data_IF_126572251259
#
_entry.id   IF_126572251259
#
_cell.length_a   1.000
_cell.length_b   1.000
_cell.length_c   1.000
_cell.angle_alpha   90.00
_cell.angle_beta   90.00
_cell.angle_gamma   90.00
#
_symmetry.space_group_name_H-M   'P 1'
#
loop_
_entity.id
_entity.type
_entity.pdbx_description
1 polymer ?
#
# COMPACT_ATOMS: atom_id res chain seq x y z
N UNK A 1 1.98 17.31 -6.69
CA UNK A 1 1.85 15.50 -5.98
C UNK A 1 3.09 15.99 -5.00
N UNK A 2 3.22 15.28 -3.99
CA UNK A 2 4.13 15.34 -3.04
C UNK A 2 5.12 13.52 -3.32
N UNK A 3 6.56 14.01 -2.76
CA UNK A 3 7.46 12.66 -2.76
C UNK A 3 7.72 13.06 -1.59
N UNK A 4 7.96 11.88 -0.72
CA UNK A 4 8.96 11.32 -0.15
C UNK A 4 10.59 11.75 -0.13
N UNK A 5 10.95 12.53 0.64
CA UNK A 5 12.15 13.11 0.40
C UNK A 5 12.95 12.65 1.95
N UNK A 6 12.52 12.11 3.11
CA UNK A 6 13.83 11.76 4.29
C UNK A 6 14.37 10.69 4.12
N UNK A 7 15.34 10.71 4.28
CA UNK A 7 16.54 9.79 4.47
C UNK A 7 17.03 8.84 5.57
N UNK A 8 16.94 7.74 5.35
CA UNK A 8 16.66 6.78 6.55
C UNK A 8 18.22 5.52 6.15
N UNK A 9 18.21 5.53 7.57
CA UNK A 9 19.21 4.20 8.00
C UNK A 9 19.04 2.39 7.16
N UNK A 10 17.64 2.62 7.05
CA UNK A 10 16.85 1.56 6.96
C UNK A 10 15.57 1.95 6.31
N UNK A 11 15.69 1.40 5.30
CA UNK A 11 14.42 1.45 4.00
C UNK A 11 13.78 -0.16 3.85
N UNK A 12 12.35 0.00 4.30
CA UNK A 12 11.57 -1.07 3.72
C UNK A 12 10.20 -0.99 2.72
N UNK A 13 10.41 -1.44 1.71
CA UNK A 13 9.11 -1.51 1.04
C UNK A 13 8.55 -2.74 1.19
N UNK A 14 7.02 -2.86 1.55
CA UNK A 14 6.24 -3.50 1.43
C UNK A 14 5.37 -4.06 0.46
N UNK A 15 5.02 -4.97 -0.19
CA UNK A 15 4.04 -5.63 -0.66
C UNK A 15 3.56 -6.26 -0.79
N UNK A 16 2.25 -5.95 -0.21
CA UNK A 16 1.12 -6.56 1.02
C UNK A 16 -0.01 -7.13 0.60
N UNK A 17 -0.14 -8.10 0.88
CA UNK A 17 -1.62 -9.13 0.38
C UNK A 17 -2.50 -9.28 1.55
N UNK A 18 -3.73 -10.12 1.25
CA UNK A 18 -4.44 -10.75 2.39
C UNK A 18 -3.90 -11.47 3.19
N UNK A 19 -2.92 -12.43 2.46
CA UNK A 19 -2.40 -13.29 3.91
C UNK A 19 -1.22 -13.16 4.10
N UNK A 20 -0.43 -12.93 2.63
CA UNK A 20 0.88 -12.56 2.88
C UNK A 20 1.31 -11.42 2.77
N UNK A 21 3.09 -10.99 3.05
CA UNK A 21 3.60 -9.72 2.89
C UNK A 21 4.98 -10.02 2.47
N UNK A 22 5.22 -9.42 1.18
CA UNK A 22 6.57 -9.17 0.99
C UNK A 22 7.75 -7.86 1.52
N UNK A 23 8.36 -8.58 2.21
CA UNK A 23 9.33 -7.70 2.30
C UNK A 23 11.01 -7.34 1.97
N UNK A 24 11.26 -6.41 1.87
CA UNK A 24 12.43 -6.13 1.06
C UNK A 24 13.20 -4.66 2.26
N UNK A 25 14.13 -4.81 2.29
CA UNK A 25 14.66 -4.19 3.65
C UNK A 25 16.17 -3.62 3.10
N UNK A 26 16.42 -2.57 2.90
CA UNK A 26 17.67 -1.77 2.16
C UNK A 26 18.73 -1.05 3.12
N UNK A 27 19.73 -1.11 3.26
CA UNK A 27 20.51 -0.13 4.00
C UNK A 27 20.68 0.98 3.52
N UNK A 28 20.78 1.92 3.76
CA UNK A 28 21.44 3.19 2.94
C UNK A 28 22.52 3.04 1.61
N UNK A 29 22.66 2.30 1.49
CA UNK A 29 23.94 2.05 0.45
C UNK A 29 23.43 1.39 -0.44
N UNK A 30 21.99 1.19 -0.27
CA UNK A 30 21.03 0.06 -1.37
C UNK A 30 21.35 -1.50 -1.05
N UNK A 31 22.13 -1.75 -0.37
CA UNK A 31 22.23 -3.36 -0.28
C UNK A 31 21.20 -3.69 0.55
N UNK A 32 20.59 -5.47 0.08
CA UNK A 32 19.84 -6.15 -0.01
C UNK A 32 20.16 -6.27 1.70
N UNK A 33 19.73 -5.80 3.01
CA UNK A 33 19.37 -6.76 3.92
C UNK A 33 18.21 -7.54 4.13
N UNK A 34 17.11 -7.40 3.46
CA UNK A 34 16.29 -8.84 3.79
C UNK A 34 15.08 -8.96 2.66
N UNK A 35 15.25 -10.25 2.00
CA UNK A 35 14.13 -10.25 1.51
C UNK A 35 13.55 -11.66 1.92
N UNK A 36 12.00 -11.22 2.48
CA UNK A 36 11.13 -12.86 3.00
C UNK A 36 9.90 -12.28 2.58
N UNK A 37 9.02 -13.55 2.35
CA UNK A 37 7.61 -13.65 2.54
C UNK A 37 7.06 -13.93 4.06
N UNK A 38 5.94 -13.35 4.38
CA UNK A 38 5.77 -13.41 5.97
C UNK A 38 4.63 -13.25 5.95
N UNK A 39 3.25 -14.03 6.63
CA UNK A 39 2.23 -14.19 7.07
C UNK A 39 1.65 -12.29 7.07
N UNK A 40 0.66 -11.99 6.88
CA UNK A 40 0.27 -10.84 7.07
C UNK A 40 -0.68 -11.09 8.34
N UNK A 41 0.48 -11.38 9.45
CA UNK A 41 0.28 -11.07 11.05
C UNK A 41 1.31 -9.74 11.78
N UNK A 42 0.87 -9.44 12.68
CA UNK A 42 1.76 -8.06 13.33
C UNK A 42 2.90 -8.97 14.06
N UNK A 43 2.37 -10.17 14.77
CA UNK A 43 4.04 -10.67 14.95
C UNK A 43 4.84 -11.27 14.23
N UNK A 44 4.39 -11.62 13.11
CA UNK A 44 5.41 -11.99 11.79
C UNK A 44 6.05 -11.19 11.52
N UNK A 45 5.45 -10.12 10.99
CA UNK A 45 6.10 -8.93 11.07
C UNK A 45 6.83 -7.90 11.65
N UNK A 46 6.29 -7.60 12.60
CA UNK A 46 7.44 -7.39 14.01
C UNK A 46 8.77 -8.48 14.18
N UNK A 47 8.73 -9.56 14.20
CA UNK A 47 10.03 -10.46 14.32
C UNK A 47 10.24 -10.03 13.19
N UNK A 48 10.51 -9.68 11.98
CA UNK A 48 11.08 -9.87 10.85
C UNK A 48 11.61 -8.47 10.66
N UNK A 49 11.51 -7.58 11.21
CA UNK A 49 11.89 -5.87 11.04
C UNK A 49 12.98 -5.47 12.45
N UNK A 50 12.46 -6.36 13.37
CA UNK A 50 13.21 -6.30 14.74
C UNK A 50 14.59 -5.87 14.67
N UNK A 51 15.57 -6.90 14.13
CA UNK A 51 16.88 -6.44 13.61
C UNK A 51 17.56 -4.78 12.99
N UNK A 52 16.42 -4.56 12.32
CA UNK A 52 16.53 -3.32 11.47
C UNK A 52 15.29 -2.05 12.21
N UNK A 53 14.62 -2.19 13.01
CA UNK A 53 13.66 -1.02 14.08
C UNK A 53 14.54 0.32 14.18
N UNK A 54 16.06 0.33 14.27
CA UNK A 54 16.53 1.56 14.71
C UNK A 54 16.37 2.69 13.02
N UNK A 55 15.83 3.26 13.16
CA UNK A 55 15.66 4.38 12.13
C UNK A 55 15.21 3.93 10.41
N UNK A 56 13.97 2.81 10.82
CA UNK A 56 13.43 2.57 9.81
C UNK A 56 12.05 3.20 8.96
N UNK A 57 12.27 3.47 7.52
CA UNK A 57 11.14 3.59 7.57
C UNK A 57 10.37 2.71 6.46
N UNK A 58 9.04 2.35 6.81
CA UNK A 58 8.25 1.76 6.14
C UNK A 58 7.53 2.91 4.58
N UNK A 59 7.40 2.01 3.34
CA UNK A 59 6.53 1.96 2.60
C UNK A 59 6.00 1.10 1.59
N UNK A 60 4.86 0.87 1.93
CA UNK A 60 3.60 0.13 1.44
C UNK A 60 2.42 1.03 -0.37
N UNK A 61 2.09 0.10 -1.02
CA UNK A 61 1.02 0.75 -2.17
C UNK A 61 -0.23 1.12 -1.66
N UNK A 62 -0.90 1.74 -2.10
CA UNK A 62 -2.41 2.54 -1.52
C UNK A 62 -3.12 1.09 -1.78
N UNK A 63 -2.91 0.02 -1.38
CA UNK A 63 -4.25 -0.84 -2.05
C UNK A 63 -5.18 -1.45 -0.69
N UNK A 64 -6.28 -2.75 -0.85
CA UNK A 64 -7.38 -2.67 0.06
C UNK A 64 -6.71 -2.69 1.48
N UNK A 65 -5.60 -3.44 1.93
CA UNK A 65 -5.15 -4.06 3.03
C UNK A 65 -4.36 -3.30 4.55
N UNK A 66 -4.16 -2.30 4.25
CA UNK A 66 -2.75 -1.45 4.69
C UNK A 66 -3.30 -1.14 6.06
N UNK A 67 -4.38 -1.09 6.70
CA UNK A 67 -4.74 0.14 7.35
C UNK A 67 -3.98 -0.48 8.99
N UNK A 68 -4.42 -1.78 8.89
CA UNK A 68 -3.83 -2.73 10.10
C UNK A 68 -1.89 -2.50 9.96
N UNK A 69 -1.42 -2.60 8.99
CA UNK A 69 -0.20 -2.28 9.11
C UNK A 69 0.09 -0.86 9.41
N UNK A 70 -0.60 0.31 9.13
CA UNK A 70 -0.57 1.67 9.02
C UNK A 70 -0.29 1.86 10.89
N UNK A 71 -1.59 1.12 11.25
CA UNK A 71 -2.15 1.26 12.76
C UNK A 71 -0.76 0.73 13.50
N UNK A 72 -0.60 -0.24 12.91
CA UNK A 72 0.45 -1.17 13.84
C UNK A 72 1.82 -0.38 14.00
N UNK A 73 2.43 0.26 12.89
CA UNK A 73 2.91 1.13 12.89
C UNK A 73 2.96 2.82 13.30
N UNK A 74 1.57 3.10 13.61
CA UNK A 74 1.59 4.18 14.42
C UNK A 74 2.10 3.79 15.64
N UNK A 75 1.64 2.37 15.82
CA UNK A 75 1.44 1.77 18.15
C UNK A 75 3.11 1.59 17.75
N UNK A 76 3.86 1.20 17.40
CA UNK A 76 5.40 1.14 17.24
C UNK A 76 6.32 1.91 17.03
N UNK A 77 5.45 3.16 16.63
CA UNK A 77 6.40 4.38 16.46
C UNK A 77 7.39 3.98 15.17
N UNK A 78 6.91 3.35 14.33
CA UNK A 78 7.74 3.20 12.90
C UNK A 78 6.96 3.87 11.58
N UNK A 79 7.98 4.99 10.87
CA UNK A 79 7.42 6.20 10.40
C UNK A 79 7.11 5.08 9.05
N UNK A 80 5.67 5.44 9.09
CA UNK A 80 4.68 5.03 7.28
C UNK A 80 4.43 5.71 6.37
N UNK A 81 4.54 5.28 5.71
CA UNK A 81 4.84 6.47 4.00
C UNK A 81 3.45 5.44 3.17
N UNK A 82 2.22 5.32 2.42
CA UNK A 82 1.55 5.23 1.74
C UNK A 82 1.69 5.61 0.31
N UNK A 83 2.22 4.60 -0.86
CA UNK A 83 2.75 4.90 -1.93
C UNK A 83 1.27 5.36 -2.99
N UNK A 84 0.73 6.27 -3.78
CA UNK A 84 -0.14 6.03 -4.72
C UNK A 84 -0.27 5.79 -5.57
N UNK A 85 -1.54 5.02 -5.32
CA UNK A 85 -1.84 3.62 -6.75
C UNK A 85 -1.32 3.98 -7.40
N UNK A 86 -1.74 5.19 -8.38
CA UNK A 86 -1.81 5.34 -9.68
C UNK A 86 -0.77 5.88 -10.20
N UNK A 87 0.29 6.18 -9.58
CA UNK A 87 1.95 6.56 -9.64
C UNK A 87 2.90 5.25 -9.67
N UNK A 88 2.07 4.61 -8.83
CA UNK A 88 2.97 3.48 -8.46
C UNK A 88 3.01 2.24 -9.99
N UNK A 89 1.68 2.31 -9.95
CA UNK A 89 0.93 1.32 -11.02
C UNK A 89 2.41 1.73 -12.52
N UNK A 90 2.43 3.42 -12.49
CA UNK A 90 3.12 3.71 -13.83
C UNK A 90 4.27 3.61 -13.59
N UNK A 91 5.13 3.37 -12.78
CA UNK A 91 6.37 3.30 -12.37
C UNK A 91 6.60 1.63 -11.99
N UNK A 92 5.45 1.12 -11.72
CA UNK A 92 5.64 -0.95 -11.17
C UNK A 92 4.97 -1.33 -12.80
N UNK A 93 5.16 -1.23 -14.15
CA UNK A 93 4.81 -1.69 -14.96
C UNK A 93 5.58 -2.56 -15.75
N UNK A 94 6.48 -3.34 -15.18
CA UNK A 94 6.98 -4.68 -15.96
C UNK A 94 6.02 -5.83 -15.81
N UNK A 95 6.13 -6.31 -17.32
CA UNK A 95 5.68 -7.61 -17.75
C UNK A 95 5.51 -8.86 -16.59
N UNK A 96 6.53 -8.70 -15.48
CA UNK A 96 6.64 -10.13 -14.78
C UNK A 96 6.23 -9.26 -13.57
N UNK A 97 4.90 -9.89 -13.09
CA UNK A 97 4.73 -9.32 -11.62
C UNK A 97 4.99 -10.38 -10.86
N UNK A 98 6.12 -10.02 -9.54
CA UNK A 98 6.45 -10.75 -8.82
C UNK A 98 6.97 -10.54 -7.51
N UNK A 99 5.98 -10.44 -6.56
CA UNK A 99 6.47 -9.74 -5.28
C UNK A 99 7.62 -9.45 -4.47
N UNK A 100 8.47 -10.46 -4.51
CA UNK A 100 10.19 -9.87 -4.94
C UNK A 100 10.45 -8.94 -5.49
N UNK A 101 10.25 -8.78 -6.60
CA UNK A 101 11.16 -7.60 -7.53
C UNK A 101 9.57 -6.16 -7.00
N UNK A 102 8.51 -6.50 -6.89
CA UNK A 102 7.53 -5.38 -6.54
C UNK A 102 8.24 -4.51 -5.07
N UNK A 103 8.38 -5.34 -3.94
CA UNK A 103 9.12 -5.31 -2.69
C UNK A 103 10.15 -4.12 -3.04
N UNK A 104 10.84 -4.95 -4.32
CA UNK A 104 12.11 -3.90 -4.09
C UNK A 104 11.99 -2.57 -5.15
N UNK A 105 11.40 -3.00 -5.91
CA UNK A 105 10.42 -1.00 -6.40
C UNK A 105 10.25 -0.38 -5.81
N UNK A 106 9.67 -0.73 -4.87
CA UNK A 106 8.75 0.07 -3.46
C UNK A 106 10.13 0.69 -2.52
N UNK A 107 11.15 -0.28 -2.09
CA UNK A 107 12.03 0.28 -1.18
C UNK A 107 13.24 1.06 -2.24
N UNK A 108 13.51 1.02 -3.28
CA UNK A 108 14.21 1.37 -4.27
C UNK A 108 13.44 2.82 -4.03
N UNK A 109 12.65 2.99 -4.90
CA UNK A 109 12.01 4.40 -4.95
C UNK A 109 11.90 5.23 -3.85
N UNK A 110 11.66 4.70 -2.55
CA UNK A 110 11.92 4.93 -1.10
C UNK A 110 13.04 5.77 -1.31
N UNK A 111 14.12 4.81 -0.63
CA UNK A 111 14.94 5.65 -0.43
C UNK A 111 15.80 6.57 -1.37
N UNK A 112 15.31 6.46 -2.88
CA UNK A 112 15.78 7.19 -3.89
C UNK A 112 14.77 8.99 -3.53
N UNK A 113 13.63 9.09 -3.13
CA UNK A 113 13.31 10.18 -2.83
C UNK A 113 12.07 10.12 -4.02
N UNK A 114 11.81 9.26 -4.52
CA UNK A 114 11.02 9.73 -5.62
C UNK A 114 9.79 8.64 -5.43
N UNK A 115 9.69 8.22 -4.18
CA UNK A 115 8.32 7.50 -3.89
C UNK A 115 6.90 8.41 -4.06
N UNK A 116 5.97 8.32 -4.41
CA UNK A 116 4.45 9.01 -4.41
C UNK A 116 4.05 8.78 -2.89
N UNK A 117 4.14 10.03 -2.57
CA UNK A 117 3.34 9.93 -0.95
C UNK A 117 1.64 9.80 -1.75
N UNK A 118 0.92 9.18 -0.42
CA UNK A 118 -0.29 9.49 -0.42
C UNK A 118 -0.72 9.32 0.62
N UNK A 119 -1.73 10.88 1.32
CA UNK A 119 -2.32 10.64 2.52
C UNK A 119 -2.65 9.10 3.52
N UNK A 120 -1.91 9.29 4.51
CA UNK A 120 -2.30 7.97 5.36
C UNK A 120 -3.83 8.42 6.09
N UNK A 121 -4.93 8.11 6.11
CA UNK A 121 -5.85 8.75 6.62
C UNK A 121 -6.39 8.23 8.05
N UNK A 122 -6.75 9.13 8.58
CA UNK A 122 -6.66 8.92 10.26
C UNK A 122 -7.69 7.39 10.41
N UNK A 123 -7.67 7.07 11.84
CA UNK A 123 -8.03 5.59 11.90
C UNK A 123 -9.85 6.05 11.82
N UNK A 124 -9.54 7.25 12.83
CA UNK A 124 -10.88 7.33 13.61
C UNK A 124 -12.16 8.63 12.22
N UNK A 125 -11.31 8.62 10.82
CA UNK A 125 -12.46 8.86 9.82
C UNK A 125 -12.56 7.77 8.90
N UNK A 126 -11.82 7.03 9.14
CA UNK A 126 -11.81 5.64 8.01
C UNK A 126 -13.15 5.18 7.85
N UNK A 127 -13.79 4.82 9.40
CA UNK A 127 -15.21 4.28 8.88
C UNK A 127 -16.22 5.03 8.00
N UNK A 128 -16.23 6.40 8.22
CA UNK A 128 -17.19 7.19 7.09
C UNK A 128 -16.06 7.33 5.51
N UNK A 129 -15.09 7.15 5.55
CA UNK A 129 -15.05 7.11 4.10
C UNK A 129 -15.11 5.94 3.48
N UNK A 130 -15.30 4.53 4.32
CA UNK A 130 -15.48 3.02 3.54
C UNK A 130 -17.06 3.32 3.48
N UNK A 131 -17.90 3.62 4.43
CA UNK A 131 -18.99 4.12 4.08
C UNK A 131 -19.53 4.65 2.52
N UNK A 132 -18.79 5.94 2.53
CA UNK A 132 -19.08 6.72 1.61
C UNK A 132 -19.17 5.78 -0.32
N UNK A 133 -17.57 5.15 0.03
CA UNK A 133 -16.96 4.38 -0.71
C UNK A 133 -17.64 3.06 -0.61
N UNK A 134 -18.79 2.58 -0.11
CA UNK A 134 -19.53 1.29 -0.49
C UNK A 134 -20.80 2.13 -1.40
N UNK A 135 -20.86 3.09 -0.29
CA UNK A 135 -22.53 3.85 -0.88
C UNK A 135 -22.23 4.23 -2.82
N UNK A 136 -21.26 4.55 -2.92
CA UNK A 136 -20.66 5.11 -4.73
C UNK A 136 -20.88 4.08 -5.11
N UNK A 137 -20.22 3.10 -4.87
CA UNK A 137 -19.88 1.76 -5.56
C UNK A 137 -21.46 1.12 -5.60
N UNK A 138 -22.01 1.27 -4.60
CA UNK A 138 -23.64 0.17 -5.14
C UNK A 138 -24.30 1.49 -5.79
N UNK A 139 -24.00 2.85 -5.77
CA UNK A 139 -24.50 3.61 -6.61
C UNK A 139 -24.55 3.18 -8.41
N UNK A 140 -23.10 3.48 -8.24
CA UNK A 140 -22.65 3.09 -9.53
C UNK A 140 -23.19 1.72 -10.71
N UNK A 141 -22.87 0.90 -9.33
CA UNK A 141 -23.53 -0.81 -9.76
C UNK A 141 -25.55 -0.52 -9.94
N UNK A 142 -26.14 0.20 -9.29
CA UNK A 142 -27.39 0.42 -9.78
C UNK A 142 -27.37 1.07 -11.07
N UNK A 143 -26.89 2.15 -11.38
CA UNK A 143 -27.21 3.09 -12.61
C UNK A 143 -26.32 1.84 -13.89
N UNK A 144 -25.68 0.73 -13.66
CA UNK A 144 -25.15 0.13 -14.78
C UNK A 144 -26.31 -0.85 -14.88
N UNK A 145 -26.83 -1.28 -13.99
CA UNK A 145 -28.03 -2.07 -13.86
C UNK A 145 -29.30 -1.69 -14.63
N UNK A 146 -29.51 -0.64 -14.35
CA UNK A 146 -30.18 0.65 -15.02
C UNK A 146 -30.04 0.99 -16.33
N UNK A 147 -29.17 0.67 -17.05
CA UNK A 147 -29.06 0.96 -18.36
C UNK A 147 -29.00 -0.44 -19.33
N UNK A 148 -29.22 -1.48 -18.50
CA UNK A 148 -29.59 -2.61 -19.16
C UNK A 148 -31.16 -3.18 -19.00
N UNK A 149 -31.40 -2.33 -18.03
CA UNK A 149 -33.17 -2.67 -18.70
C UNK A 149 -33.73 -2.03 -19.67
N UNK A 150 -34.14 -2.97 -21.23
CA UNK A 150 -34.99 -1.77 -22.20
C UNK A 150 -35.96 -1.42 -21.64
N UNK A 151 -36.16 0.23 -21.81
CA UNK A 151 -37.54 0.92 -21.76
C UNK A 151 -38.59 -0.08 -22.19
N UNK A 152 -39.73 -0.32 -21.52
CA UNK A 152 -40.77 -0.77 -21.94
C UNK A 152 -41.32 0.39 -23.36
N UNK A 153 -40.94 -0.53 -24.01
CA UNK A 153 -41.68 0.26 -25.84
C UNK A 153 -43.25 0.14 -25.81
N UNK A 154 -43.70 1.49 -25.27
CA UNK A 154 -44.81 1.95 -25.15
C UNK A 154 -45.49 1.19 -26.48
N UNK A 155 -46.45 0.32 -26.15
CA UNK A 155 -47.38 -0.20 -27.32
C UNK A 155 -48.42 0.45 -28.00
N UNK A 156 -47.89 0.85 -29.52
CA UNK A 156 -49.09 1.57 -30.05
C UNK A 156 -49.98 0.75 -30.83
#
# INVERSE_FOLDING_TARGET
MRFYTNSHDHDCGVDLHAKTLYLCILDRKGQVLLHSNKKSRPKAFLAAIDPFRDALVMAVECIFTWYWLADLCRREEIEFVLGHALYMKTIHGGKAKNDKIDAFEITTLLRDGNFPKADVYPLEMRAMRDLLRRKLHLARRRANLTRYTPRPTDGS
#
